data_IF_388138137557
#
_entry.id   IF_388138137557
#
_cell.length_a   1.000
_cell.length_b   1.000
_cell.length_c   1.000
_cell.angle_alpha   90.00
_cell.angle_beta   90.00
_cell.angle_gamma   90.00
#
_symmetry.space_group_name_H-M   'P 1'
#
loop_
_entity.id
_entity.type
_entity.pdbx_description
1 polymer ?
#
# COMPACT_ATOMS: atom_id res chain seq x y z
N UNK A 1 -3.85 35.67 45.24
CA UNK A 1 -4.41 34.37 45.02
C UNK A 1 -4.98 34.23 43.76
N UNK A 2 -4.61 34.60 42.42
CA UNK A 2 -5.22 34.35 41.25
C UNK A 2 -4.76 34.28 39.96
N UNK A 3 -3.91 34.15 40.18
CA UNK A 3 -2.79 34.08 39.01
C UNK A 3 -1.95 32.71 38.61
N UNK A 4 -1.67 31.87 39.19
CA UNK A 4 -0.61 30.59 39.79
C UNK A 4 -1.31 29.55 38.90
N UNK A 5 -2.82 29.17 39.33
CA UNK A 5 -3.64 28.19 38.82
C UNK A 5 -4.16 28.05 37.43
N UNK A 6 -4.16 29.23 36.24
CA UNK A 6 -4.45 29.38 34.91
C UNK A 6 -3.17 29.01 34.33
N UNK A 7 -2.14 28.57 34.24
CA UNK A 7 -1.22 28.42 33.66
C UNK A 7 -0.32 26.83 33.68
N UNK A 8 -0.90 26.09 34.58
CA UNK A 8 -0.88 24.53 34.96
C UNK A 8 -2.02 24.31 33.94
N UNK A 9 -2.91 24.45 33.44
CA UNK A 9 -3.77 23.95 32.49
C UNK A 9 -3.60 24.10 31.18
N UNK A 10 -3.09 24.57 30.57
CA UNK A 10 -2.68 24.87 29.07
C UNK A 10 -1.45 23.82 28.68
N UNK A 11 -0.51 23.43 29.57
CA UNK A 11 0.50 23.01 29.16
C UNK A 11 0.13 21.51 29.31
N UNK A 12 -0.54 20.80 29.80
CA UNK A 12 -0.90 19.46 29.56
C UNK A 12 -1.93 19.19 28.71
N UNK A 13 -2.66 19.93 27.50
CA UNK A 13 -2.77 19.55 26.85
C UNK A 13 -2.22 19.33 24.97
N UNK A 14 -0.63 19.58 25.03
CA UNK A 14 -0.11 19.56 24.22
C UNK A 14 0.86 18.51 23.76
N UNK A 15 0.56 17.64 24.66
CA UNK A 15 1.25 15.74 24.63
C UNK A 15 0.64 14.68 24.43
N UNK A 16 -0.34 14.51 23.89
CA UNK A 16 -0.96 13.42 23.33
C UNK A 16 -2.10 13.65 22.05
N UNK A 17 -0.99 14.06 21.00
CA UNK A 17 -1.33 13.99 19.75
C UNK A 17 -0.49 12.46 19.71
N UNK A 18 -1.22 11.18 20.26
CA UNK A 18 -1.06 9.67 19.34
C UNK A 18 -1.37 10.22 17.99
N UNK A 19 0.14 9.50 17.95
CA UNK A 19 -0.38 10.24 16.21
C UNK A 19 -0.40 8.41 16.11
N UNK A 20 -1.57 9.09 15.30
CA UNK A 20 -2.85 8.22 14.91
C UNK A 20 -2.31 7.09 14.01
N UNK A 21 -2.33 5.40 14.44
CA UNK A 21 -1.32 4.80 13.54
C UNK A 21 -2.13 4.71 12.71
N UNK A 22 -1.34 4.67 11.02
CA UNK A 22 -1.59 5.09 9.84
C UNK A 22 -2.18 3.47 9.64
N UNK A 23 -3.88 3.42 9.26
CA UNK A 23 -3.74 1.97 8.48
C UNK A 23 -2.77 1.49 7.09
N UNK A 24 -3.38 0.06 7.28
CA UNK A 24 -2.68 -0.23 6.12
C UNK A 24 -2.98 0.45 4.38
N UNK A 25 -4.03 0.19 4.58
CA UNK A 25 -4.77 1.45 3.13
C UNK A 25 -4.21 2.57 3.15
N UNK A 26 -4.12 3.00 4.11
CA UNK A 26 -3.31 4.62 3.95
C UNK A 26 -1.68 4.55 3.80
N UNK A 27 -1.30 3.63 4.54
CA UNK A 27 0.54 3.48 4.08
C UNK A 27 0.22 3.40 2.58
N UNK A 28 -0.70 2.32 2.25
CA UNK A 28 -0.07 2.24 0.89
C UNK A 28 -0.50 3.14 -0.52
N UNK A 29 -1.66 4.19 0.41
CA UNK A 29 -1.91 5.18 -0.48
C UNK A 29 -0.75 6.44 -0.74
N UNK A 30 0.04 6.31 0.60
CA UNK A 30 1.17 7.38 1.01
C UNK A 30 2.09 6.69 -0.05
N UNK A 31 2.35 5.76 0.24
CA UNK A 31 3.67 5.14 -0.33
C UNK A 31 2.87 5.44 -1.92
N UNK A 32 1.76 5.25 -2.84
CA UNK A 32 1.52 5.83 -4.32
C UNK A 32 1.91 7.23 -4.25
N UNK A 33 1.68 8.04 -3.84
CA UNK A 33 1.70 9.68 -3.67
C UNK A 33 2.66 9.73 -3.48
N UNK A 34 4.45 9.49 -2.83
CA UNK A 34 5.68 9.61 -2.87
C UNK A 34 6.45 8.78 -4.06
N UNK A 35 5.79 7.50 -4.41
CA UNK A 35 6.63 7.04 -5.55
C UNK A 35 6.45 7.64 -6.55
N UNK A 36 5.08 8.69 -6.81
CA UNK A 36 4.64 9.35 -7.77
C UNK A 36 4.84 11.12 -7.94
N UNK A 37 5.51 11.29 -7.05
CA UNK A 37 6.44 12.64 -6.46
C UNK A 37 7.16 12.77 -8.03
N UNK A 38 7.05 14.51 -8.41
CA UNK A 38 8.67 14.44 -9.33
C UNK A 38 9.77 14.48 -8.66
N UNK A 39 9.99 14.50 -7.40
CA UNK A 39 11.07 14.32 -6.83
C UNK A 39 10.75 13.39 -5.49
N UNK A 40 11.04 11.94 -5.52
CA UNK A 40 10.95 11.08 -4.90
C UNK A 40 11.63 11.36 -3.55
N UNK A 41 10.89 11.51 -2.57
CA UNK A 41 12.01 11.67 -0.81
C UNK A 41 12.17 9.90 -0.95
N UNK A 42 13.05 9.57 -1.33
CA UNK A 42 13.24 7.70 -1.18
C UNK A 42 13.82 8.06 0.94
N UNK A 43 13.73 8.45 1.66
CA UNK A 43 13.90 8.22 2.99
C UNK A 43 12.72 7.89 3.16
N UNK A 44 11.23 8.94 3.05
CA UNK A 44 10.20 8.94 3.75
C UNK A 44 9.53 7.52 3.15
N UNK A 45 10.26 7.14 1.72
CA UNK A 45 9.26 6.02 1.10
C UNK A 45 9.69 4.74 1.91
N UNK A 46 11.76 4.37 2.39
CA UNK A 46 12.23 3.32 2.85
C UNK A 46 11.10 3.88 4.93
N UNK A 47 11.23 4.92 4.95
CA UNK A 47 10.50 4.54 6.38
C UNK A 47 9.21 4.26 6.79
N UNK A 48 8.19 4.35 5.28
CA UNK A 48 6.87 3.85 5.77
C UNK A 48 7.20 2.30 5.32
N UNK A 49 8.13 1.86 4.71
CA UNK A 49 8.07 0.47 3.69
C UNK A 49 8.95 -0.63 5.38
N UNK A 50 9.37 0.39 6.49
CA UNK A 50 10.08 -0.32 7.75
C UNK A 50 8.78 -0.51 8.63
N UNK A 51 7.84 0.18 8.46
CA UNK A 51 6.36 0.11 9.27
C UNK A 51 5.48 -1.35 8.88
N UNK A 52 5.84 -1.33 7.72
CA UNK A 52 5.17 -2.72 7.01
C UNK A 52 6.21 -4.12 7.66
N UNK A 53 7.03 -3.85 7.84
CA UNK A 53 7.80 -5.65 8.37
C UNK A 53 6.86 -5.84 9.27
N UNK A 54 7.02 -7.28 9.31
CA UNK A 54 5.77 -8.23 9.92
C UNK A 54 7.03 -9.02 11.20
N UNK A 55 6.49 -8.61 12.49
CA UNK A 55 7.73 -9.39 13.53
C UNK A 55 7.48 -11.16 13.18
N UNK A 56 9.00 -11.45 13.84
CA UNK A 56 10.27 -11.09 14.12
C UNK A 56 10.88 -10.23 12.84
N UNK A 57 10.48 -10.20 11.38
CA UNK A 57 11.58 -10.57 10.39
C UNK A 57 11.30 -8.62 10.38
N UNK A 58 12.42 -8.16 10.03
CA UNK A 58 13.16 -7.30 9.83
C UNK A 58 12.91 -6.51 7.97
N UNK A 59 12.14 -5.62 7.91
CA UNK A 59 13.18 -4.95 6.27
C UNK A 59 14.37 -5.44 6.10
N UNK A 60 14.56 -5.37 4.51
CA UNK A 60 16.29 -5.60 3.92
C UNK A 60 16.24 -4.57 3.24
N UNK A 61 16.86 -3.98 2.45
CA UNK A 61 17.62 -2.99 1.31
C UNK A 61 18.46 -3.70 0.73
N UNK A 62 18.54 -3.65 -0.44
CA UNK A 62 19.55 -4.26 -1.21
C UNK A 62 19.87 -3.81 -2.34
N UNK A 63 20.90 -3.32 -2.92
CA UNK A 63 21.26 -2.81 -4.71
C UNK A 63 20.34 -3.78 -5.09
N UNK A 64 20.16 -3.41 -6.76
CA UNK A 64 19.47 -4.22 -7.49
C UNK A 64 20.89 -3.98 -8.82
N UNK A 65 21.46 -4.98 -9.19
CA UNK A 65 22.34 -4.88 -10.06
C UNK A 65 21.56 -5.74 -11.58
N UNK A 66 20.27 -6.11 -11.44
CA UNK A 66 19.73 -6.13 -12.98
C UNK A 66 18.05 -5.30 -12.78
N UNK A 67 17.31 -5.28 -13.97
CA UNK A 67 15.93 -5.01 -14.25
C UNK A 67 15.72 -5.97 -15.27
N UNK A 68 14.28 -6.50 -15.23
CA UNK A 68 13.47 -6.97 -16.41
C UNK A 68 12.89 -6.66 -17.39
N UNK A 69 13.24 -5.31 -17.30
CA UNK A 69 12.57 -4.33 -18.30
C UNK A 69 13.65 -3.68 -19.29
N UNK A 70 13.74 -3.84 -20.60
CA UNK A 70 14.66 -3.43 -21.48
C UNK A 70 14.76 -1.86 -21.04
N UNK A 71 16.31 -1.69 -21.36
CA UNK A 71 16.14 0.17 -21.13
C UNK A 71 16.04 0.38 -19.65
N UNK A 72 15.91 -0.42 -18.62
CA UNK A 72 15.88 -0.16 -17.17
C UNK A 72 16.91 -0.07 -16.66
N UNK A 73 17.33 0.45 -15.53
CA UNK A 73 18.50 0.10 -14.28
C UNK A 73 18.11 -0.32 -12.91
N UNK A 74 18.81 -1.25 -12.30
CA UNK A 74 18.36 -1.54 -11.16
C UNK A 74 18.78 -0.30 -10.57
N UNK A 75 17.71 -0.02 -9.53
CA UNK A 75 18.68 1.40 -8.22
C UNK A 75 18.59 0.31 -7.08
N UNK A 76 17.65 -0.13 -6.62
CA UNK A 76 17.31 -0.49 -5.19
C UNK A 76 16.01 -1.39 -4.77
N UNK A 77 16.24 -2.37 -4.11
CA UNK A 77 15.42 -3.88 -3.77
C UNK A 77 14.78 -3.21 -1.85
N UNK A 78 13.95 -3.01 -1.68
CA UNK A 78 13.46 -3.55 -0.32
C UNK A 78 12.68 -4.56 0.07
N UNK A 79 12.95 -5.37 0.84
CA UNK A 79 11.73 -6.60 0.72
C UNK A 79 12.01 -7.01 2.43
N UNK A 80 11.10 -7.77 2.14
CA UNK A 80 11.08 -8.77 3.71
C UNK A 80 11.60 -10.27 3.33
N UNK A 81 12.46 -11.15 3.92
CA UNK A 81 12.88 -12.49 3.42
C UNK A 81 11.58 -13.01 4.03
N UNK A 82 11.42 -14.57 3.32
CA UNK A 82 10.27 -14.92 3.00
C UNK A 82 10.93 -16.66 2.52
N UNK A 83 10.47 -17.77 3.56
CA UNK A 83 10.50 -18.97 2.89
C UNK A 83 9.46 -19.92 2.58
N UNK A 84 8.18 -19.72 2.61
CA UNK A 84 7.40 -20.09 1.74
C UNK A 84 6.39 -19.55 0.97
N UNK A 85 5.70 -19.60 0.27
CA UNK A 85 4.85 -18.86 -0.65
C UNK A 85 3.70 -18.24 -0.50
N UNK A 86 3.41 -18.69 1.15
CA UNK A 86 2.07 -18.27 1.70
C UNK A 86 2.60 -16.93 2.84
N UNK A 87 3.71 -17.25 3.25
CA UNK A 87 3.98 -16.51 4.32
C UNK A 87 4.03 -14.33 3.72
N UNK A 88 3.34 -14.18 4.38
CA UNK A 88 3.09 -12.54 3.89
C UNK A 88 4.24 -11.82 3.78
N UNK A 89 4.25 -11.03 2.89
CA UNK A 89 6.02 -10.08 2.46
C UNK A 89 5.58 -9.08 1.33
N UNK A 90 6.81 -8.44 1.76
CA UNK A 90 6.77 -7.38 1.00
C UNK A 90 8.12 -7.35 -0.22
N UNK A 91 7.83 -7.16 -1.56
CA UNK A 91 8.45 -6.44 -2.21
C UNK A 91 8.65 -4.96 -2.74
N UNK A 92 9.52 -4.46 -3.21
CA UNK A 92 9.31 -2.87 -3.43
C UNK A 92 10.98 -3.08 -4.78
N UNK A 93 10.00 -3.13 -5.65
CA UNK A 93 11.63 -2.55 -6.50
C UNK A 93 11.78 -1.10 -7.10
N UNK A 94 12.71 -0.24 -7.00
CA UNK A 94 12.71 0.74 -7.30
C UNK A 94 13.99 0.54 -8.89
N UNK A 95 13.50 1.18 -10.08
CA UNK A 95 14.22 1.14 -11.27
C UNK A 95 14.45 2.46 -11.48
N UNK A 96 15.70 2.91 -12.53
CA UNK A 96 15.82 3.88 -12.97
C UNK A 96 16.09 3.92 -14.57
N UNK A 97 15.34 5.13 -15.03
CA UNK A 97 15.71 5.13 -16.75
C UNK A 97 16.10 6.90 -17.13
N UNK A 98 17.49 7.39 -17.59
CA UNK A 98 17.99 8.52 -17.18
C UNK A 98 17.96 8.97 -15.26
N UNK A 99 17.18 9.97 -15.65
CA UNK A 99 17.05 10.85 -14.26
C UNK A 99 15.68 10.72 -13.59
N UNK A 100 14.43 9.41 -14.20
CA UNK A 100 13.36 8.94 -13.62
C UNK A 100 13.38 7.95 -13.02
N UNK A 101 12.79 8.01 -11.58
CA UNK A 101 12.57 6.59 -10.84
C UNK A 101 11.11 6.18 -11.31
N UNK A 102 11.56 4.87 -11.24
CA UNK A 102 9.97 3.45 -11.55
C UNK A 102 10.19 2.59 -10.82
N UNK A 103 8.68 2.04 -10.00
CA UNK A 103 8.39 1.31 -8.96
C UNK A 103 7.62 0.77 -9.19
N UNK A 104 8.07 -1.00 -8.74
CA UNK A 104 7.04 -2.13 -8.53
C UNK A 104 6.61 -2.44 -6.76
N UNK A 105 5.96 -2.58 -6.68
CA UNK A 105 5.49 -2.71 -5.39
C UNK A 105 4.61 -4.50 -5.31
N UNK A 106 5.12 -4.67 -4.35
CA UNK A 106 4.16 -6.38 -4.39
C UNK A 106 4.23 -6.89 -3.06
N UNK A 107 2.81 -6.88 -2.43
CA UNK A 107 2.35 -7.08 -1.29
C UNK A 107 1.69 -8.29 -1.30
N UNK A 108 2.29 -9.51 -0.36
CA UNK A 108 1.41 -10.62 -0.25
C UNK A 108 1.31 -10.72 0.96
N UNK A 109 -0.35 -10.89 1.34
CA UNK A 109 -0.73 -10.84 2.82
C UNK A 109 -2.12 -11.77 2.81
N UNK A 110 -2.46 -11.84 3.76
CA UNK A 110 -3.69 -12.38 4.30
C UNK A 110 -4.35 -12.31 5.26
N UNK A 111 -4.98 -11.23 4.38
CA UNK A 111 -6.12 -10.45 5.73
C UNK A 111 -7.61 -11.08 5.55
N UNK A 112 -7.81 -11.27 6.20
CA UNK A 112 -9.81 -12.23 6.94
C UNK A 112 -10.40 -11.47 7.53
N UNK A 113 -11.49 -11.07 7.05
CA UNK A 113 -12.60 -10.22 8.01
C UNK A 113 -14.06 -10.69 7.27
N UNK A 114 -15.55 -10.33 8.24
CA UNK A 114 -16.49 -10.66 8.16
C UNK A 114 -16.98 -9.00 8.33
N UNK A 115 -18.55 -9.16 7.43
CA UNK A 115 -19.22 -8.19 7.99
C UNK A 115 -20.26 -8.17 9.24
N UNK A 116 -20.34 -7.55 10.39
CA UNK A 116 -21.61 -7.55 11.16
C UNK A 116 -22.75 -7.31 11.00
N UNK A 117 -24.04 -7.40 11.99
CA UNK A 117 -25.12 -7.39 11.30
C UNK A 117 -25.61 -5.85 11.06
N UNK A 118 -25.09 -4.94 11.36
CA UNK A 118 -24.85 -3.61 11.04
C UNK A 118 -23.93 -3.13 9.65
N UNK A 119 -23.43 -4.20 9.09
CA UNK A 119 -22.41 -3.73 8.07
C UNK A 119 -20.93 -3.26 8.13
N UNK A 120 -20.41 -3.46 9.54
CA UNK A 120 -19.19 -3.18 9.91
C UNK A 120 -18.60 -4.11 9.76
N UNK A 121 -17.37 -4.10 8.99
CA UNK A 121 -16.00 -4.66 8.76
C UNK A 121 -15.40 -5.15 10.24
N UNK A 122 -15.25 -6.41 10.28
CA UNK A 122 -14.69 -6.48 11.62
C UNK A 122 -14.05 -8.05 11.42
N UNK A 123 -12.38 -7.79 11.40
CA UNK A 123 -11.28 -8.61 11.14
C UNK A 123 -11.40 -9.82 12.15
N UNK A 124 -10.67 -11.06 11.64
CA UNK A 124 -10.60 -11.97 12.52
C UNK A 124 -9.34 -11.58 13.43
N UNK A 125 -8.21 -11.55 13.32
CA UNK A 125 -7.23 -10.53 13.80
C UNK A 125 -7.44 -9.04 14.05
N UNK A 126 -7.77 -8.44 14.77
CA UNK A 126 -7.53 -7.07 14.49
C UNK A 126 -6.29 -6.28 14.75
N UNK A 127 -5.39 -7.06 15.01
CA UNK A 127 -4.23 -6.33 15.16
C UNK A 127 -3.22 -6.53 13.86
N UNK A 128 -3.59 -7.48 13.05
CA UNK A 128 -2.77 -7.95 11.44
C UNK A 128 -2.48 -6.70 10.99
N UNK A 129 -1.28 -6.68 10.74
CA UNK A 129 -0.95 -5.45 9.99
C UNK A 129 -0.91 -5.41 8.90
N UNK A 130 -1.69 -5.74 8.19
CA UNK A 130 -2.11 -6.31 6.48
C UNK A 130 -4.01 -5.85 6.59
N UNK A 131 -4.52 -5.66 7.59
CA UNK A 131 -5.27 -5.35 7.67
C UNK A 131 -6.41 -4.48 6.80
N UNK A 132 -6.62 -4.83 5.48
CA UNK A 132 -7.29 -3.91 4.55
C UNK A 132 -8.52 -4.51 3.99
N UNK A 133 -9.70 -3.38 3.57
CA UNK A 133 -10.14 -4.03 2.85
C UNK A 133 -11.00 -3.39 1.28
N UNK A 134 -11.21 -4.01 0.41
CA UNK A 134 -11.18 -3.60 -1.29
C UNK A 134 -11.94 -1.75 -0.69
N UNK A 135 -12.66 -1.43 -0.13
CA UNK A 135 -13.77 -0.29 -0.10
C UNK A 135 -12.57 0.94 0.83
N UNK A 136 -11.42 0.53 1.49
CA UNK A 136 -10.47 0.87 1.69
C UNK A 136 -9.44 2.06 0.87
N UNK A 137 -9.36 0.59 -0.13
CA UNK A 137 -8.56 1.01 -1.31
C UNK A 137 -8.80 1.25 -2.24
N UNK A 138 -10.54 1.66 -2.68
CA UNK A 138 -10.86 2.08 -3.23
C UNK A 138 -10.72 3.73 -3.61
N UNK A 139 -10.69 4.74 -2.46
CA UNK A 139 -9.98 6.09 -2.90
C UNK A 139 -8.81 6.13 -3.34
N UNK A 140 -8.04 5.61 -3.98
CA UNK A 140 -7.11 6.05 -4.18
C UNK A 140 -6.71 5.37 -5.72
N UNK A 141 -8.36 4.63 -5.82
CA UNK A 141 -8.54 4.44 -7.56
C UNK A 141 -8.76 5.73 -8.28
N UNK A 142 -8.27 6.09 -8.87
CA UNK A 142 -8.61 7.34 -9.93
C UNK A 142 -9.35 6.90 -11.15
N UNK A 143 -8.83 6.19 -11.55
CA UNK A 143 -9.42 5.47 -12.84
C UNK A 143 -9.07 3.76 -12.94
N UNK A 144 -10.25 2.85 -12.82
CA UNK A 144 -11.03 1.81 -13.19
C UNK A 144 -10.50 1.41 -14.14
N UNK A 145 -9.85 0.04 -14.63
CA UNK A 145 -8.57 -0.15 -15.62
C UNK A 145 -10.02 -0.91 -16.58
N UNK A 146 -10.03 -1.02 -17.97
CA UNK A 146 -10.86 -1.60 -18.77
C UNK A 146 -10.02 -2.50 -19.56
N UNK A 147 -10.34 -3.96 -19.54
CA UNK A 147 -9.92 -5.09 -20.28
C UNK A 147 -10.29 -5.12 -21.59
N UNK A 148 -9.84 -5.25 -22.92
CA UNK A 148 -9.99 -5.62 -24.29
C UNK A 148 -11.42 -6.26 -24.34
N UNK A 149 -11.81 -7.14 -23.39
CA UNK A 149 -13.28 -8.07 -23.05
C UNK A 149 -14.29 -7.05 -22.48
N UNK A 150 -13.80 -6.00 -22.46
CA UNK A 150 -14.87 -5.03 -21.39
C UNK A 150 -15.05 -5.62 -20.46
N UNK A 151 -14.56 -6.36 -19.59
CA UNK A 151 -15.22 -6.69 -18.10
C UNK A 151 -14.05 -6.13 -16.90
N UNK A 152 -13.62 -5.09 -17.22
CA UNK A 152 -13.01 -4.55 -16.37
C UNK A 152 -13.65 -4.40 -14.84
N UNK A 153 -12.77 -5.00 -13.66
CA UNK A 153 -13.26 -4.74 -12.65
C UNK A 153 -14.89 -5.58 -12.08
N UNK A 154 -14.78 -6.55 -12.73
CA UNK A 154 -16.47 -7.54 -12.75
C UNK A 154 -16.31 -7.67 -11.27
N UNK A 155 -17.84 -7.71 -11.12
CA UNK A 155 -17.94 -8.35 -9.27
C UNK A 155 -17.96 -9.97 -9.62
N UNK A 156 -17.73 -10.62 -10.81
CA UNK A 156 -17.79 -12.05 -10.96
C UNK A 156 -15.80 -12.52 -11.35
N UNK A 157 -15.12 -11.35 -10.93
CA UNK A 157 -13.37 -11.20 -11.11
C UNK A 157 -12.92 -11.50 -9.90
N UNK A 158 -11.87 -12.21 -9.47
CA UNK A 158 -11.17 -11.94 -8.01
C UNK A 158 -9.95 -10.56 -8.11
N UNK A 159 -9.86 -10.39 -9.51
CA UNK A 159 -9.03 -9.14 -9.67
C UNK A 159 -9.87 -7.82 -9.60
N UNK A 160 -9.42 -6.89 -9.02
CA UNK A 160 -9.21 -5.31 -9.38
C UNK A 160 -8.38 -4.57 -9.67
N UNK A 161 -8.50 -3.83 -10.47
CA UNK A 161 -7.56 -3.29 -11.25
C UNK A 161 -7.64 -1.94 -11.39
N UNK A 162 -6.91 -0.73 -10.99
CA UNK A 162 -7.01 0.61 -11.50
C UNK A 162 -5.93 1.56 -11.65
N UNK A 163 -5.95 2.48 -11.83
CA UNK A 163 -5.10 3.77 -12.14
C UNK A 163 -4.93 4.22 -11.02
N UNK A 164 -3.98 5.19 -10.41
CA UNK A 164 -3.58 5.87 -9.43
C UNK A 164 -2.79 6.56 -10.30
N UNK A 165 -3.21 8.03 -10.38
CA UNK A 165 -3.11 9.50 -10.96
C UNK A 165 -2.59 10.20 -10.09
N UNK A 166 -1.13 10.45 -9.60
CA UNK A 166 -0.57 11.51 -8.51
C UNK A 166 -1.60 13.11 -9.37
N UNK A 167 -1.95 13.88 -8.00
CA UNK A 167 -3.18 14.71 -8.63
C UNK A 167 -1.84 16.16 -9.16
N UNK A 168 -0.46 15.79 -8.36
CA UNK A 168 0.28 17.05 -8.83
C UNK A 168 1.53 16.64 -9.65
N UNK A 169 1.86 15.51 -9.68
CA UNK A 169 2.67 15.16 -10.72
C UNK A 169 2.32 14.62 -11.90
N UNK A 170 0.97 14.03 -12.02
CA UNK A 170 0.42 13.57 -12.96
C UNK A 170 0.86 11.85 -13.25
N UNK A 171 1.38 11.51 -12.77
CA UNK A 171 2.34 10.50 -12.55
C UNK A 171 1.44 9.20 -12.59
N UNK A 172 1.40 8.17 -13.21
CA UNK A 172 0.26 7.01 -12.69
C UNK A 172 1.42 5.68 -12.58
N UNK A 173 0.68 5.16 -11.46
CA UNK A 173 0.69 3.51 -10.96
C UNK A 173 -0.47 3.13 -11.58
N UNK A 174 -0.57 1.93 -11.94
CA UNK A 174 -1.36 0.66 -12.01
C UNK A 174 -1.64 -0.11 -10.90
N UNK A 175 -2.60 -0.13 -10.00
CA UNK A 175 -2.98 -1.09 -9.05
C UNK A 175 -3.31 -1.91 -8.96
N UNK A 176 -3.24 -3.13 -8.60
CA UNK A 176 -4.43 -4.60 -8.62
C UNK A 176 -4.27 -5.20 -7.07
N UNK A 177 -5.08 -5.81 -6.79
CA UNK A 177 -6.20 -6.31 -5.39
C UNK A 177 -6.46 -8.06 -6.11
N UNK A 178 -5.56 -8.60 -5.83
CA UNK A 178 -5.93 -10.07 -5.85
C UNK A 178 -7.27 -10.30 -4.88
N UNK A 179 -8.51 -11.25 -4.20
CA UNK A 179 -9.02 -11.20 -3.58
C UNK A 179 -9.28 -13.04 -3.90
N UNK A 180 -9.00 -13.74 -2.80
CA UNK A 180 -9.44 -15.58 -2.39
C UNK A 180 -10.28 -15.48 -3.31
N UNK A 181 -11.75 -15.20 -2.80
CA UNK A 181 -12.92 -14.87 -3.97
C UNK A 181 -13.42 -13.90 -5.12
N UNK A 182 -14.40 -14.00 -5.30
CA UNK A 182 -14.68 -12.66 -6.45
C UNK A 182 -14.90 -11.68 -5.30
N UNK A 183 -14.73 -10.48 -6.54
CA UNK A 183 -15.25 -8.88 -5.99
C UNK A 183 -16.37 -8.92 -5.07
N UNK A 184 -17.40 -9.55 -5.69
CA UNK A 184 -18.54 -9.63 -5.43
C UNK A 184 -18.90 -10.22 -4.02
N UNK A 185 -18.04 -10.86 -3.54
CA UNK A 185 -18.43 -12.24 -2.49
C UNK A 185 -17.63 -11.16 -1.23
N UNK A 186 -18.09 -10.39 -0.92
CA UNK A 186 -18.10 -9.40 0.32
C UNK A 186 -17.66 -10.08 1.72
N UNK A 187 -18.49 -11.06 1.75
CA UNK A 187 -18.12 -11.55 3.42
C UNK A 187 -16.81 -12.70 3.45
N UNK A 188 -16.31 -12.29 4.15
CA UNK A 188 -14.90 -13.76 4.13
C UNK A 188 -13.84 -13.64 3.36
N UNK A 189 -14.42 -12.56 2.68
CA UNK A 189 -13.17 -12.29 1.25
C UNK A 189 -11.81 -11.76 1.90
N UNK A 190 -10.72 -13.06 1.16
CA UNK A 190 -9.45 -12.55 1.89
C UNK A 190 -8.74 -11.87 0.88
N UNK A 191 -7.98 -10.73 0.98
CA UNK A 191 -6.69 -9.92 0.38
C UNK A 191 -5.55 -10.98 0.02
N UNK A 192 -5.38 -11.38 -0.85
CA UNK A 192 -3.95 -12.54 -1.04
C UNK A 192 -2.73 -11.66 -1.61
N UNK A 193 -3.40 -10.78 -2.55
CA UNK A 193 -2.08 -9.61 -2.98
C UNK A 193 -2.63 -8.09 -3.37
N UNK A 194 -1.49 -7.13 -3.08
CA UNK A 194 -1.61 -6.19 -3.80
C UNK A 194 -0.10 -5.60 -4.64
N UNK A 195 -0.27 -5.59 -6.31
CA UNK A 195 0.48 -5.24 -6.87
C UNK A 195 0.16 -3.50 -7.14
N UNK A 196 1.38 -3.27 -7.18
CA UNK A 196 1.45 -1.23 -7.59
C UNK A 196 2.45 -1.23 -8.67
N UNK A 197 2.40 -0.60 -9.60
CA UNK A 197 3.81 -0.62 -11.05
C UNK A 197 3.38 0.67 -11.74
N UNK A 198 4.65 1.34 -11.75
CA UNK A 198 4.58 2.30 -13.00
C UNK A 198 4.09 2.22 -13.69
N UNK A 199 3.02 2.95 -14.38
CA UNK A 199 2.48 2.66 -15.67
C UNK A 199 3.18 2.26 -16.90
N UNK A 200 4.34 3.04 -16.83
CA UNK A 200 5.27 3.03 -17.90
C UNK A 200 5.99 1.79 -17.57
N UNK A 201 5.95 0.77 -17.08
CA UNK A 201 6.84 -0.07 -16.99
C UNK A 201 6.07 -1.32 -17.21
N UNK A 202 5.25 -1.05 -17.38
CA UNK A 202 3.84 -1.91 -18.04
C UNK A 202 3.63 -1.78 -19.29
N UNK A 203 3.61 -0.77 -19.79
CA UNK A 203 3.42 -0.73 -21.50
C UNK A 203 4.57 -0.80 -21.69
#
# INVERSE_FOLDING_TARGET
MYRVIFTIVTCFSALLMSAQEMSFSQKIGQLMELVTEEQVDNSQVREILKTLAIAPKEMKEGAMDYSIYDNFEGDTLYYIPYKTAEESRFSVEKLRQGDKLFYTLQFLMQSTYTKDKQGNVVFVDPTYLYNTTIEELQPYCTTPMKYKNGKGNSPKSPLLSCVYTNPKSKRKLMYWVVCENKIGDTKGNTVKEIKIQSQELWR
#
